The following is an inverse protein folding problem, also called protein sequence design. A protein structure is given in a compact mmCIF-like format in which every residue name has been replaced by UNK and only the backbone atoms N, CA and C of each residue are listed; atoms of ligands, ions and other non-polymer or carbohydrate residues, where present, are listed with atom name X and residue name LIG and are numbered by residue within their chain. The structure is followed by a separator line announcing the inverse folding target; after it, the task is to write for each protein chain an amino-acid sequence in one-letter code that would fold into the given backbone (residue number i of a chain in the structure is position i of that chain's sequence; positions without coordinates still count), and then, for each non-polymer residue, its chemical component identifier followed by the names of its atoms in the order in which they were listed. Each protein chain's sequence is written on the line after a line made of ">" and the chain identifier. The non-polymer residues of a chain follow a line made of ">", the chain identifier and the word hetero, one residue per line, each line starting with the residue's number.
data_IF_963607834403
#
_entry.id   IF_963607834403
#
_cell.length_a   1.000
_cell.length_b   1.000
_cell.length_c   1.000
_cell.angle_alpha   90.00
_cell.angle_beta   90.00
_cell.angle_gamma   90.00
#
_symmetry.space_group_name_H-M   'P 1'
#
loop_
_entity.id
_entity.type
_entity.pdbx_description
1 polymer ?
#
# COMPACT_ATOMS: atom_id res chain seq x y z
N UNK A 1 -1.63 8.17 5.33
CA UNK A 1 -0.78 8.46 4.44
C UNK A 1 0.13 9.77 4.65
N UNK A 2 1.30 9.31 4.63
CA UNK A 2 2.33 10.49 4.51
C UNK A 2 1.68 11.63 3.93
N UNK A 3 2.27 12.98 4.69
CA UNK A 3 1.05 13.99 4.39
C UNK A 3 1.84 14.19 3.15
N UNK A 4 1.17 15.43 2.00
CA UNK A 4 1.88 15.46 0.96
C UNK A 4 2.55 16.56 1.18
N UNK A 5 2.25 17.41 1.89
CA UNK A 5 2.86 18.53 1.95
C UNK A 5 4.67 18.30 2.43
N UNK A 6 4.74 17.27 3.11
CA UNK A 6 6.37 16.49 3.25
C UNK A 6 6.96 15.93 2.51
N UNK A 7 6.67 15.32 1.52
CA UNK A 7 7.10 15.26 0.22
C UNK A 7 7.36 16.02 -0.67
N UNK A 8 6.78 16.86 -1.13
CA UNK A 8 6.87 18.55 -1.44
C UNK A 8 8.32 19.43 -1.00
N UNK A 9 8.16 19.78 0.20
CA UNK A 9 8.58 20.03 1.33
C UNK A 9 10.33 19.38 0.92
N UNK A 10 10.51 17.77 1.55
CA UNK A 10 11.66 16.86 1.24
C UNK A 10 12.24 16.94 -0.56
N UNK A 11 11.55 17.37 -1.72
CA UNK A 11 11.79 17.69 -2.60
C UNK A 11 12.58 18.43 -3.17
N UNK A 12 11.69 19.87 -3.08
CA UNK A 12 12.57 21.16 -2.45
C UNK A 12 13.78 21.31 -1.99
N UNK A 13 13.75 20.68 -0.89
CA UNK A 13 15.16 20.64 -0.01
C UNK A 13 16.27 20.38 -1.09
N UNK A 14 16.11 19.01 -1.57
CA UNK A 14 16.58 18.19 -2.42
C UNK A 14 17.24 18.87 -3.53
N UNK A 15 16.41 18.93 -4.61
CA UNK A 15 16.74 19.78 -5.73
C UNK A 15 16.07 21.37 -6.19
N UNK A 16 16.18 22.08 -5.02
CA UNK A 16 15.69 23.54 -4.67
C UNK A 16 14.72 23.81 -6.15
N UNK A 17 13.59 22.71 -6.40
CA UNK A 17 12.58 23.12 -7.46
C UNK A 17 10.86 22.14 -6.68
N UNK A 18 9.85 22.69 -6.90
CA UNK A 18 9.27 22.55 -6.83
C UNK A 18 8.80 20.93 -7.86
N UNK A 19 7.99 19.42 -7.33
CA UNK A 19 8.12 18.18 -8.33
C UNK A 19 6.97 18.84 -9.37
N UNK A 20 7.15 18.09 -10.56
CA UNK A 20 6.12 18.17 -11.02
C UNK A 20 5.02 17.23 -10.83
N UNK A 21 3.41 17.25 -11.09
CA UNK A 21 2.76 16.42 -11.03
C UNK A 21 2.93 14.80 -10.96
N UNK A 22 3.55 14.72 -12.35
CA UNK A 22 3.97 13.46 -12.26
C UNK A 22 5.27 12.71 -11.75
N UNK A 23 6.02 13.45 -11.30
CA UNK A 23 7.30 13.45 -9.74
C UNK A 23 6.39 13.42 -8.95
N UNK A 24 5.84 14.11 -8.61
CA UNK A 24 5.22 14.01 -7.09
C UNK A 24 4.21 12.77 -6.72
N UNK A 25 3.54 12.58 -7.85
CA UNK A 25 2.99 11.02 -7.47
C UNK A 25 3.67 9.82 -7.65
N UNK A 26 4.95 9.79 -8.72
CA UNK A 26 5.40 8.85 -8.15
C UNK A 26 6.34 8.74 -7.07
N UNK A 27 6.44 10.01 -6.42
CA UNK A 27 6.99 9.70 -5.23
C UNK A 27 6.83 8.86 -4.37
N UNK A 28 5.12 9.50 -3.99
CA UNK A 28 4.05 9.18 -2.96
C UNK A 28 3.81 7.75 -3.30
N UNK A 29 3.64 7.10 -4.64
CA UNK A 29 3.91 6.14 -4.98
C UNK A 29 5.05 5.31 -3.99
N UNK A 30 6.35 5.58 -4.60
CA UNK A 30 8.02 4.73 -3.86
C UNK A 30 7.49 4.72 -2.54
N UNK A 31 6.68 5.92 -1.65
CA UNK A 31 6.91 6.01 -0.70
C UNK A 31 6.12 5.10 0.29
N UNK A 32 4.75 4.82 -0.56
CA UNK A 32 4.32 3.30 0.26
C UNK A 32 4.66 2.32 0.08
N UNK A 33 4.94 1.99 -1.00
CA UNK A 33 6.03 0.81 -1.62
C UNK A 33 7.15 0.51 -0.44
N UNK A 34 7.47 1.66 -0.14
CA UNK A 34 8.29 1.65 0.60
C UNK A 34 8.17 1.22 2.56
N UNK A 35 6.93 1.96 2.67
CA UNK A 35 6.17 1.55 4.06
C UNK A 35 5.56 0.19 3.85
N UNK A 36 5.18 -0.29 2.96
CA UNK A 36 4.98 -1.70 2.77
C UNK A 36 5.40 -2.73 2.85
N UNK A 37 7.58 -2.73 2.60
CA UNK A 37 8.18 -3.17 2.46
C UNK A 37 8.68 -3.38 3.85
N UNK A 38 8.39 -2.25 4.76
CA UNK A 38 8.75 -2.15 5.87
C UNK A 38 8.28 -2.93 7.01
N UNK A 39 7.26 -2.81 6.38
CA UNK A 39 5.66 -3.53 6.85
C UNK A 39 5.64 -5.24 7.10
N UNK A 40 5.50 -5.44 5.93
CA UNK A 40 5.86 -6.98 5.28
C UNK A 40 7.50 -7.47 5.04
N UNK A 41 7.33 -7.64 6.42
CA UNK A 41 8.86 -7.65 7.00
C UNK A 41 9.13 -9.37 7.31
N UNK A 42 10.18 -9.98 6.92
CA UNK A 42 10.36 -11.55 6.46
C UNK A 42 9.56 -12.34 7.75
N UNK A 43 9.57 -11.72 8.84
CA UNK A 43 8.67 -12.24 10.05
C UNK A 43 6.98 -12.30 9.93
N UNK A 44 6.53 -11.10 9.82
CA UNK A 44 5.51 -11.02 9.52
C UNK A 44 5.04 -12.12 8.08
N UNK A 45 5.65 -11.99 7.06
CA UNK A 45 5.64 -13.19 6.00
C UNK A 45 5.37 -14.22 6.10
N UNK A 46 6.18 -15.07 6.83
CA UNK A 46 6.39 -16.10 7.72
C UNK A 46 5.02 -16.40 8.28
N UNK A 47 4.68 -15.69 8.93
CA UNK A 47 3.56 -15.63 10.19
C UNK A 47 2.37 -15.70 9.43
N UNK A 48 1.97 -15.20 8.36
CA UNK A 48 1.17 -14.79 7.15
C UNK A 48 0.88 -16.48 6.75
N UNK A 49 2.04 -16.97 5.74
CA UNK A 49 1.54 -17.81 5.35
C UNK A 49 1.47 -19.52 6.26
N UNK A 50 2.24 -19.26 7.33
CA UNK A 50 2.33 -20.43 8.53
C UNK A 50 1.56 -20.50 9.86
N UNK A 51 1.42 -19.43 10.30
CA UNK A 51 0.60 -18.75 11.51
C UNK A 51 1.35 -18.85 12.35
N UNK A 52 1.38 -17.82 13.63
CA UNK A 52 1.90 -17.55 14.63
C UNK A 52 1.74 -18.65 15.71
N UNK A 53 1.81 -19.73 16.43
CA UNK A 53 1.59 -20.52 17.33
C UNK A 53 1.48 -19.35 18.80
N UNK A 54 0.58 -19.25 19.25
CA UNK A 54 0.73 -18.73 20.48
C UNK A 54 -0.27 -19.52 21.45
N UNK A 55 0.25 -19.89 22.71
CA UNK A 55 -0.40 -20.20 23.96
C UNK A 55 -1.46 -18.78 24.43
N UNK A 56 -2.09 -19.32 24.86
CA UNK A 56 -3.68 -18.95 25.40
C UNK A 56 -3.55 -18.71 26.60
N UNK A 57 -4.78 -17.77 27.18
CA UNK A 57 -4.35 -17.79 28.86
C UNK A 57 -5.33 -19.31 29.32
N UNK A 58 -5.81 -20.00 28.34
CA UNK A 58 -6.90 -21.59 28.79
C UNK A 58 -5.91 -22.21 28.58
N UNK A 59 -4.43 -21.72 28.38
CA UNK A 59 -3.42 -23.09 28.18
C UNK A 59 -3.54 -23.65 26.94
N UNK A 60 -4.05 -23.52 25.53
CA UNK A 60 -4.46 -24.31 24.49
C UNK A 60 -3.64 -22.84 23.65
N UNK A 61 -2.71 -24.06 22.76
CA UNK A 61 -2.18 -23.44 21.50
C UNK A 61 -2.60 -23.12 20.57
N UNK A 62 -2.70 -21.85 19.79
CA UNK A 62 -3.75 -21.44 18.74
C UNK A 62 -2.67 -20.78 17.75
N UNK A 63 -3.04 -20.89 16.31
CA UNK A 63 -2.80 -20.27 15.26
C UNK A 63 -2.77 -18.75 15.08
N UNK A 64 -2.34 -17.74 15.40
CA UNK A 64 -2.61 -16.29 14.36
C UNK A 64 -1.91 -16.26 12.99
N UNK A 65 -2.72 -16.21 12.17
CA UNK A 65 -2.87 -15.56 11.25
C UNK A 65 -3.35 -14.16 10.83
N UNK A 66 -2.21 -13.22 10.31
CA UNK A 66 -2.29 -11.81 10.14
C UNK A 66 -3.18 -11.93 8.99
N UNK A 67 -3.94 -11.14 8.45
CA UNK A 67 -5.08 -11.49 7.17
C UNK A 67 -5.08 -9.56 6.91
N UNK A 68 -4.99 -8.93 6.07
CA UNK A 68 -5.06 -7.51 5.71
C UNK A 68 -6.61 -7.88 4.93
N UNK A 69 -7.06 -6.97 5.52
CA UNK A 69 -8.63 -6.84 4.23
C UNK A 69 -8.32 -6.09 3.49
N UNK A 70 -7.73 -6.69 2.42
CA UNK A 70 -7.66 -6.23 1.34
C UNK A 70 -8.64 -6.54 0.18
N UNK A 71 -9.62 -7.58 0.69
CA UNK A 71 -11.11 -8.27 -0.44
C UNK A 71 -11.96 -7.43 0.02
N UNK A 72 -12.51 -7.23 0.81
CA UNK A 72 -13.93 -6.18 1.42
C UNK A 72 -13.12 -4.80 0.90
N UNK A 73 -12.41 -4.23 0.54
CA UNK A 73 -12.16 -2.80 0.05
C UNK A 73 -12.80 -2.75 -1.33
N UNK A 74 -13.67 -1.50 -1.68
CA UNK A 74 -13.74 -1.20 -2.83
C UNK A 74 -12.73 -0.74 -3.50
N UNK A 75 -12.76 -1.49 -5.30
CA UNK A 75 -10.98 -0.89 -5.96
C UNK A 75 -10.57 0.53 -5.61
N UNK A 76 -11.57 1.65 -5.39
CA UNK A 76 -10.81 2.76 -5.00
C UNK A 76 -10.04 2.77 -3.91
N UNK A 77 -10.34 2.41 -2.84
CA UNK A 77 -9.60 1.80 -1.57
C UNK A 77 -8.45 1.41 -1.18
N UNK A 78 -8.41 0.21 -2.30
CA UNK A 78 -7.44 -0.54 -2.32
C UNK A 78 -6.22 0.29 -3.80
N UNK A 79 -6.51 0.91 -4.70
CA UNK A 79 -5.86 1.66 -5.22
C UNK A 79 -5.20 2.55 -4.59
N UNK A 80 -6.31 3.58 -3.41
CA UNK A 80 -5.35 4.31 -2.79
C UNK A 80 -4.79 3.98 -1.65
N UNK A 81 -5.05 2.89 -1.27
CA UNK A 81 -3.59 2.25 -0.06
C UNK A 81 -2.69 2.26 -0.26
N UNK A 82 -2.66 1.20 -1.79
CA UNK A 82 -1.30 0.63 -1.73
C UNK A 82 -1.00 1.21 -2.88
N UNK A 83 -1.38 2.25 -3.35
CA UNK A 83 -1.09 3.32 -4.86
C UNK A 83 -0.14 2.91 -6.11
N UNK A 84 -1.21 1.84 -5.80
CA UNK A 84 -0.99 0.74 -7.02
C UNK A 84 -2.03 0.87 -7.82
N UNK A 85 -1.48 1.46 -9.39
CA UNK A 85 -2.47 2.06 -10.21
C UNK A 85 -3.48 3.22 -10.23
N UNK A 86 -3.03 4.62 -9.06
CA UNK A 86 -3.89 5.55 -8.93
C UNK A 86 -3.99 6.29 -10.29
N UNK A 87 -5.21 6.33 -10.59
CA UNK A 87 -5.38 6.64 -11.84
C UNK A 87 -5.46 6.10 -13.33
N UNK A 88 -5.04 4.76 -13.27
CA UNK A 88 -5.29 3.95 -14.39
C UNK A 88 -6.29 4.46 -15.29
N UNK A 89 -5.90 4.39 -16.62
CA UNK A 89 -6.81 4.55 -17.30
C UNK A 89 -8.13 3.33 -17.38
N UNK A 90 -8.08 2.27 -16.56
CA UNK A 90 -8.92 1.13 -16.93
C UNK A 90 -9.84 1.46 -15.53
N UNK A 91 -11.15 1.15 -14.81
CA UNK A 91 -11.60 0.84 -14.21
C UNK A 91 -11.36 0.10 -12.73
N UNK A 92 -10.42 -0.84 -13.70
CA UNK A 92 -9.92 -2.11 -12.45
C UNK A 92 -9.19 -2.63 -13.02
N UNK A 93 -8.38 -3.55 -12.30
CA UNK A 93 -6.48 -4.00 -12.68
C UNK A 93 -6.80 -5.18 -13.42
N UNK A 94 -8.01 -5.32 -13.91
CA UNK A 94 -8.91 -6.93 -14.88
C UNK A 94 -9.28 -6.19 -15.85
N UNK A 95 -9.43 -4.92 -15.37
CA UNK A 95 -10.89 -4.67 -16.83
C UNK A 95 -9.56 -4.00 -17.87
N UNK A 96 -9.89 -4.12 -19.29
CA UNK A 96 -8.91 -3.55 -20.07
C UNK A 96 -10.46 -2.62 -20.95
N UNK A 97 -10.86 -1.97 -20.41
CA UNK A 97 -12.11 -1.17 -20.94
C UNK A 97 -11.82 0.12 -19.86
N UNK A 98 -11.13 0.88 -20.94
CA UNK A 98 -10.81 2.28 -20.57
C UNK A 98 -11.87 3.37 -20.20
N UNK A 99 -11.82 4.11 -18.70
CA UNK A 99 -13.15 4.95 -18.42
C UNK A 99 -13.54 5.60 -19.25
N UNK A 100 -12.64 6.32 -20.57
CA UNK A 100 -13.57 7.08 -21.59
C UNK A 100 -14.64 6.30 -22.10
N UNK A 101 -14.87 5.14 -21.95
CA UNK A 101 -15.70 4.17 -23.07
C UNK A 101 -16.72 3.56 -21.87
N UNK A 102 -16.81 4.24 -20.65
CA UNK A 102 -17.69 3.88 -19.64
C UNK A 102 -18.84 5.03 -19.21
#
# INVERSE_FOLDING_TARGET
>A
LPNDLQVEEFYQQEFGCSPSPTIFTHLKRELMQAIWALILDDELMHTYEHGLALQYSDGIMQRLFARFYTYSMDYLKKVLLATILCLGQCPCPHCFIEKEQI
#
